data_IF_983967127854
#
_entry.id   IF_983967127854
#
_cell.length_a   1.000
_cell.length_b   1.000
_cell.length_c   1.000
_cell.angle_alpha   90.00
_cell.angle_beta   90.00
_cell.angle_gamma   90.00
#
_symmetry.space_group_name_H-M   'P 1'
#
loop_
_entity.id
_entity.type
_entity.pdbx_description
1 polymer ?
#
# COMPACT_ATOMS: atom_id res chain seq x y z
N UNK A 1 -9.82 -4.19 -0.62
CA UNK A 1 -8.31 -4.56 0.22
C UNK A 1 -7.67 -6.25 -0.11
N UNK A 2 -6.71 -5.96 -1.18
CA UNK A 2 -6.66 -7.72 -0.88
C UNK A 2 -5.25 -7.96 -0.34
N UNK A 3 -4.19 -7.17 -0.09
CA UNK A 3 -3.25 -7.48 0.64
C UNK A 3 -3.71 -7.38 2.04
N UNK A 4 -4.78 -6.71 2.62
CA UNK A 4 -5.05 -6.35 3.81
C UNK A 4 -5.47 -7.89 4.22
N UNK A 5 -6.51 -8.57 3.58
CA UNK A 5 -7.30 -10.10 4.00
C UNK A 5 -6.18 -10.83 3.47
N UNK A 6 -5.21 -11.06 2.81
CA UNK A 6 -3.99 -12.09 2.75
C UNK A 6 -3.21 -11.80 4.04
N UNK A 7 -2.57 -10.98 4.72
CA UNK A 7 -2.08 -10.14 5.47
C UNK A 7 -3.03 -10.48 6.70
N UNK A 8 -4.49 -10.83 6.87
CA UNK A 8 -4.91 -11.00 8.17
C UNK A 8 -5.17 -12.27 8.39
N UNK A 9 -5.51 -12.70 7.11
CA UNK A 9 -4.81 -14.63 6.92
C UNK A 9 -4.03 -14.87 7.52
N UNK A 10 -2.96 -14.80 7.02
CA UNK A 10 -1.63 -14.84 7.41
C UNK A 10 -1.29 -15.03 8.99
N UNK A 11 -1.63 -13.74 10.10
CA UNK A 11 -1.65 -13.15 11.25
C UNK A 11 -1.96 -13.90 11.91
N UNK A 12 -3.25 -14.31 11.20
CA UNK A 12 -4.25 -14.56 12.64
C UNK A 12 -5.04 -16.15 12.42
N UNK A 13 -4.89 -16.53 10.80
CA UNK A 13 -5.34 -18.19 11.22
C UNK A 13 -4.01 -18.73 10.74
N UNK A 14 -3.08 -18.43 9.45
CA UNK A 14 -2.06 -19.61 9.02
C UNK A 14 -0.94 -18.75 8.39
N UNK A 15 0.13 -18.89 8.90
CA UNK A 15 1.50 -18.24 7.99
C UNK A 15 1.65 -18.72 7.18
N UNK A 16 0.85 -18.62 6.12
CA UNK A 16 1.49 -19.18 4.55
C UNK A 16 2.72 -18.61 3.96
N UNK A 17 3.40 -19.15 3.94
CA UNK A 17 4.83 -18.77 2.96
C UNK A 17 4.59 -18.23 1.70
N UNK A 18 3.35 -18.80 1.26
CA UNK A 18 3.00 -17.82 -0.24
C UNK A 18 2.42 -16.93 -0.13
N UNK A 19 1.83 -16.34 1.27
CA UNK A 19 1.11 -14.87 0.69
C UNK A 19 2.33 -13.80 1.01
N UNK A 20 3.46 -14.12 1.62
CA UNK A 20 4.52 -13.01 1.40
C UNK A 20 4.95 -12.81 0.45
N UNK A 21 5.14 -13.90 -0.52
CA UNK A 21 5.70 -14.14 -2.13
C UNK A 21 4.78 -13.11 -3.21
N UNK A 22 3.28 -13.50 -2.75
CA UNK A 22 1.83 -12.91 -3.56
C UNK A 22 1.52 -11.33 -3.13
N UNK A 23 1.77 -11.13 -1.91
CA UNK A 23 1.86 -9.82 -1.40
C UNK A 23 3.32 -8.97 -2.00
N UNK A 24 4.48 -9.12 -1.92
CA UNK A 24 5.41 -8.94 -2.58
C UNK A 24 5.85 -8.44 -3.93
N UNK A 25 4.99 -9.52 -4.79
CA UNK A 25 4.72 -9.45 -6.09
C UNK A 25 3.86 -8.32 -6.74
N UNK A 26 2.89 -8.24 -5.77
CA UNK A 26 1.72 -7.46 -6.01
C UNK A 26 2.25 -6.05 -5.95
N UNK A 27 3.38 -5.69 -4.67
CA UNK A 27 3.56 -4.22 -4.57
C UNK A 27 4.66 -4.14 -5.62
N UNK A 28 5.70 -5.04 -5.92
CA UNK A 28 6.63 -4.83 -6.77
C UNK A 28 5.94 -4.72 -8.05
N UNK A 29 5.04 -4.81 -8.64
CA UNK A 29 4.70 -4.95 -9.93
C UNK A 29 4.04 -3.43 -10.07
N UNK A 30 3.17 -3.19 -9.07
CA UNK A 30 2.05 -1.56 -8.81
C UNK A 30 3.52 -0.22 -8.82
N UNK A 31 4.65 -1.05 -8.63
CA UNK A 31 5.63 -0.08 -7.85
C UNK A 31 6.50 0.35 -9.59
N UNK A 32 6.51 -1.08 -10.16
CA UNK A 32 6.77 -0.76 -11.61
C UNK A 32 5.74 -0.28 -12.69
N UNK A 33 5.21 -0.83 -12.80
CA UNK A 33 3.51 -0.30 -13.46
C UNK A 33 3.02 1.30 -13.38
N UNK A 34 2.30 1.54 -12.39
CA UNK A 34 1.46 2.33 -11.83
C UNK A 34 2.30 3.04 -11.22
N UNK A 35 3.59 3.47 -10.55
CA UNK A 35 3.95 4.04 -9.85
C UNK A 35 4.33 5.93 -10.28
N UNK A 36 3.78 7.13 -10.04
CA UNK A 36 3.97 7.87 -10.79
C UNK A 36 4.42 8.95 -9.16
N UNK A 37 5.96 9.38 -9.79
CA UNK A 37 7.01 9.87 -8.75
C UNK A 37 6.64 11.36 -8.74
N UNK A 38 6.04 11.86 -9.91
CA UNK A 38 5.57 13.53 -9.69
C UNK A 38 4.71 13.89 -8.35
N UNK A 39 3.34 12.53 -8.95
CA UNK A 39 2.43 13.18 -7.86
C UNK A 39 2.82 12.01 -6.32
N UNK A 40 3.47 11.35 -6.67
CA UNK A 40 4.05 10.34 -5.42
C UNK A 40 3.28 9.51 -4.91
N UNK A 41 2.16 8.74 -6.05
CA UNK A 41 0.46 7.69 -5.85
C UNK A 41 1.16 7.07 -7.58
N UNK A 42 0.34 6.02 -6.88
CA UNK A 42 -0.18 5.03 -8.10
C UNK A 42 -1.45 5.67 -9.00
N UNK A 43 -1.50 5.21 -10.47
CA UNK A 43 -2.33 4.99 -11.21
C UNK A 43 -3.63 4.59 -11.11
N UNK A 44 -5.00 5.33 -11.23
CA UNK A 44 -6.01 4.59 -10.83
C UNK A 44 -6.32 3.37 -11.61
N UNK A 45 -5.95 3.56 -13.20
CA UNK A 45 -5.92 2.62 -13.91
C UNK A 45 -4.97 2.34 -15.10
N UNK A 46 -4.38 1.36 -15.38
CA UNK A 46 -2.68 1.07 -16.54
C UNK A 46 -3.20 1.41 -17.66
N UNK A 47 -4.65 2.10 -18.01
CA UNK A 47 -4.59 2.61 -19.74
C UNK A 47 -6.11 3.07 -19.33
N UNK A 48 -6.40 3.52 -20.72
CA UNK A 48 -7.57 4.82 -21.22
C UNK A 48 -8.72 3.20 -20.98
N UNK A 49 -9.71 2.99 -20.06
CA UNK A 49 -10.92 2.59 -20.55
C UNK A 49 -12.19 3.34 -19.88
N UNK A 50 -13.25 3.44 -20.87
CA UNK A 50 -14.61 3.23 -20.71
C UNK A 50 -15.20 4.44 -19.83
N UNK A 51 -14.29 5.93 -20.40
CA UNK A 51 -14.52 6.87 -19.27
C UNK A 51 -13.82 7.12 -18.66
N UNK A 52 -12.98 6.28 -17.94
CA UNK A 52 -11.99 6.50 -17.04
C UNK A 52 -10.58 7.29 -17.85
N UNK A 53 -9.74 8.03 -16.94
CA UNK A 53 -8.38 8.31 -17.98
C UNK A 53 -7.42 7.53 -16.59
N UNK A 54 -6.35 7.37 -17.19
CA UNK A 54 -4.70 6.88 -16.78
C UNK A 54 -4.46 8.04 -15.99
N UNK A 55 -4.72 8.70 -14.77
CA UNK A 55 -4.42 9.24 -14.01
C UNK A 55 -3.73 8.83 -12.58
N UNK A 56 -2.83 9.84 -11.70
CA UNK A 56 -2.27 9.32 -10.68
C UNK A 56 -3.51 9.59 -9.32
N UNK A 57 -4.07 8.71 -8.60
CA UNK A 57 -5.02 8.81 -7.62
C UNK A 57 -4.19 8.43 -6.30
N UNK A 58 -3.33 9.95 -5.61
CA UNK A 58 -2.81 10.15 -4.27
C UNK A 58 -3.74 9.39 -3.16
N UNK A 59 -5.58 9.76 -3.01
CA UNK A 59 -6.22 9.87 -2.26
C UNK A 59 -6.47 8.27 -1.93
N UNK A 60 -6.46 7.50 -2.75
CA UNK A 60 -6.17 5.81 -3.06
C UNK A 60 -5.06 5.08 -2.45
N UNK A 61 -3.88 5.75 -2.10
CA UNK A 61 -2.68 5.25 -2.09
C UNK A 61 -2.61 4.45 -0.73
N UNK A 62 -3.21 4.93 0.05
CA UNK A 62 -3.38 4.14 1.79
C UNK A 62 -4.15 3.00 1.53
N UNK A 63 -4.95 2.45 0.48
CA UNK A 63 -5.79 1.02 0.38
C UNK A 63 -4.57 0.23 -0.02
N UNK A 64 -3.26 0.14 -0.06
CA UNK A 64 -2.05 -0.47 -1.15
C UNK A 64 -0.91 -0.49 -0.06
N UNK A 65 -1.06 1.02 1.07
CA UNK A 65 0.15 0.79 2.30
C UNK A 65 0.40 -0.08 3.20
N UNK A 66 -0.81 -0.60 3.78
CA UNK A 66 -0.07 -1.39 4.20
C UNK A 66 0.60 -2.66 4.11
N UNK A 67 0.90 -3.22 2.94
CA UNK A 67 1.46 -3.98 1.94
C UNK A 67 3.05 -3.92 2.48
N UNK A 68 3.39 -2.71 2.08
CA UNK A 68 5.06 -2.12 2.29
C UNK A 68 5.33 -2.06 3.10
N UNK A 69 4.14 -2.19 4.44
CA UNK A 69 4.64 -2.07 6.02
C UNK A 69 4.94 -3.35 6.49
N UNK A 70 4.35 -4.18 5.62
CA UNK A 70 4.45 -5.51 6.26
C UNK A 70 5.47 -6.05 5.70
N UNK A 71 5.67 -6.19 4.43
CA UNK A 71 6.72 -7.06 3.59
C UNK A 71 7.70 -6.69 4.50
N UNK A 72 8.28 -5.21 4.61
CA UNK A 72 9.25 -4.72 5.46
C UNK A 72 9.58 -5.36 6.89
N UNK A 73 8.47 -5.13 7.83
CA UNK A 73 8.51 -6.75 8.99
C UNK A 73 8.52 -7.81 8.72
N UNK A 74 8.45 -8.09 7.56
CA UNK A 74 8.55 -9.37 7.58
C UNK A 74 10.10 -9.75 7.21
N UNK A 75 10.61 -8.78 6.12
CA UNK A 75 12.11 -9.37 5.53
C UNK A 75 13.09 -8.83 6.10
N UNK A 76 12.52 -7.16 6.70
CA UNK A 76 13.83 -6.25 7.23
C UNK A 76 14.01 -4.94 5.15
N UNK A 77 13.80 -5.71 4.65
CA UNK A 77 14.42 -5.27 3.56
C UNK A 77 13.88 -3.58 3.03
N UNK A 78 14.69 -2.71 4.23
CA UNK A 78 14.28 -1.42 3.64
C UNK A 78 13.32 -0.77 2.58
N UNK A 79 13.51 -1.45 1.31
CA UNK A 79 13.30 -0.64 0.25
C UNK A 79 11.94 -0.69 0.30
N UNK A 80 11.14 -1.45 1.13
CA UNK A 80 9.43 -1.30 1.25
C UNK A 80 9.20 -0.29 2.50
N UNK A 81 9.62 -0.18 3.50
CA UNK A 81 10.25 0.85 4.48
C UNK A 81 10.11 2.29 3.41
N UNK A 82 11.29 2.71 2.70
CA UNK A 82 11.25 3.52 2.21
C UNK A 82 9.92 4.12 0.77
N UNK A 83 9.70 3.17 0.11
CA UNK A 83 8.56 3.10 -0.60
C UNK A 83 7.02 3.52 0.05
N UNK A 84 6.95 2.97 1.23
CA UNK A 84 5.92 3.10 1.63
C UNK A 84 6.03 4.62 2.71
N UNK A 85 6.59 4.81 3.04
CA UNK A 85 7.22 6.45 4.09
C UNK A 85 6.54 7.30 2.64
N UNK A 86 6.80 6.84 1.19
CA UNK A 86 6.55 8.17 0.03
C UNK A 86 5.73 7.85 0.09
N UNK A 87 5.11 6.91 -0.08
CA UNK A 87 3.55 6.35 -0.45
C UNK A 87 2.76 7.19 0.36
N UNK A 88 2.82 7.17 2.02
CA UNK A 88 2.54 8.18 2.83
C UNK A 88 1.93 8.96 2.56
N UNK A 89 3.52 10.00 2.33
CA UNK A 89 3.57 11.52 2.22
C UNK A 89 2.97 11.74 1.04
N UNK A 90 2.51 10.99 0.05
CA UNK A 90 1.89 11.33 -1.04
C UNK A 90 -0.12 11.38 -0.81
N UNK A 91 0.04 10.34 -0.01
CA UNK A 91 -1.46 10.04 0.60
C UNK A 91 -1.90 11.24 1.18
N UNK A 92 -0.83 11.53 2.23
CA UNK A 92 -1.76 12.75 2.96
C UNK A 92 -1.63 14.04 2.53
N UNK A 93 -0.51 14.01 1.04
CA UNK A 93 -0.83 15.62 0.91
C UNK A 93 -2.12 15.37 -0.35
N UNK A 94 -2.07 14.33 -0.67
CA UNK A 94 -3.50 14.01 -1.70
C UNK A 94 -4.53 13.41 -1.27
N UNK A 95 -4.78 13.92 -0.03
CA UNK A 95 -6.14 12.94 0.53
C UNK A 95 -7.22 14.27 0.32
N UNK A 96 -8.41 13.36 -0.57
CA UNK A 96 -9.66 13.57 -0.39
C UNK A 96 -10.66 12.75 0.44
N UNK A 97 -11.40 13.98 1.55
CA UNK A 97 -12.05 13.39 2.66
C UNK A 97 -13.68 13.57 2.46
N UNK A 98 -14.06 14.48 1.25
CA UNK A 98 -15.40 14.98 1.18
C UNK A 98 -16.97 13.79 1.39
N UNK A 99 -16.73 12.33 2.03
CA UNK A 99 -17.06 11.61 2.08
C UNK A 99 -17.10 10.43 2.66
N UNK A 100 -18.02 9.56 3.24
CA UNK A 100 -17.76 8.55 4.06
C UNK A 100 -16.58 7.21 3.27
N UNK A 101 -16.68 7.27 2.04
CA UNK A 101 -16.61 6.74 0.97
C UNK A 101 -14.80 6.80 0.97
N UNK A 102 -14.34 7.88 0.80
CA UNK A 102 -12.97 8.15 0.30
C UNK A 102 -12.41 8.59 2.16
N UNK A 103 -13.24 9.07 3.12
CA UNK A 103 -12.51 9.00 4.28
C UNK A 103 -12.15 7.54 4.36
N UNK A 104 -13.16 6.11 4.45
CA UNK A 104 -12.62 4.81 4.78
C UNK A 104 -11.79 4.53 3.58
N UNK A 105 -11.39 4.95 2.37
CA UNK A 105 -10.38 4.43 1.40
C UNK A 105 -8.95 4.96 2.05
N UNK A 106 -9.01 6.48 2.88
CA UNK A 106 -7.98 6.65 3.17
C UNK A 106 -7.64 6.22 4.67
N UNK A 107 -8.56 5.88 5.74
CA UNK A 107 -8.19 5.49 7.32
C UNK A 107 -8.14 4.15 7.48
N UNK A 108 -9.31 3.25 6.76
CA UNK A 108 -9.86 2.15 7.42
C UNK A 108 -8.78 1.10 7.75
N UNK A 109 -7.64 0.69 7.18
CA UNK A 109 -6.21 0.11 7.04
C UNK A 109 -5.35 0.98 7.18
N UNK A 110 -4.79 2.28 7.06
CA UNK A 110 -3.57 3.42 6.91
C UNK A 110 -2.60 2.66 8.10
N UNK A 111 -3.31 2.94 8.94
CA UNK A 111 -2.78 2.65 10.60
C UNK A 111 -2.19 1.45 10.60
N UNK A 112 -2.34 0.45 9.97
CA UNK A 112 -1.27 -0.76 9.79
C UNK A 112 0.21 -0.68 9.72
N UNK A 113 0.41 0.64 8.41
CA UNK A 113 1.11 0.51 8.28
C UNK A 113 2.32 0.89 8.73
N UNK A 114 1.81 2.32 9.94
CA UNK A 114 2.82 2.95 11.48
C UNK A 114 3.33 1.66 12.40
N UNK A 115 2.33 0.40 12.49
CA UNK A 115 2.56 -0.52 13.32
C UNK A 115 3.96 -1.48 12.56
N UNK A 116 3.23 -1.81 11.67
CA UNK A 116 4.30 -2.62 10.67
C UNK A 116 5.44 -2.02 10.52
N UNK A 117 6.02 -1.11 10.31
CA UNK A 117 6.64 -0.36 10.36
C UNK A 117 7.77 0.30 11.36
N UNK A 118 7.42 0.27 12.56
CA UNK A 118 7.42 0.28 14.09
C UNK A 118 8.34 -0.91 14.38
N UNK A 119 7.89 -2.40 13.48
CA UNK A 119 7.54 -3.54 14.45
C UNK A 119 9.04 -4.11 13.53
N UNK A 120 9.06 -3.55 12.00
CA UNK A 120 10.58 -3.70 11.44
C UNK A 120 11.59 -3.45 12.03
N UNK A 121 11.79 -2.22 12.53
CA UNK A 121 12.77 -1.19 13.24
C UNK A 121 13.46 -2.11 14.12
N UNK A 122 12.46 -2.74 14.93
CA UNK A 122 13.20 -3.92 16.40
C UNK A 122 13.85 -5.22 15.72
N UNK A 123 13.38 -5.89 14.68
CA UNK A 123 14.40 -6.67 14.51
C UNK A 123 15.52 -6.52 13.56
N UNK A 124 16.16 -5.42 13.94
CA UNK A 124 17.64 -5.06 13.33
C UNK A 124 18.52 -5.42 14.61
#
# INVERSE_FOLDING_TARGET
>A
LLNDTLIDYYTTYEADPRILTAVKKVLDYLWSKTWDEQSQSFMYIEGDYAGEMREPAPDLNNLILSGFGWVYRQTGDTTYRDRGDVVLAGAVRGAWLDGSKQFNQAYATSYKYAAFRKQGEGKR
#
